data_IF_546763159390
#
_entry.id   IF_546763159390
#
_cell.length_a   1.000
_cell.length_b   1.000
_cell.length_c   1.000
_cell.angle_alpha   90.00
_cell.angle_beta   90.00
_cell.angle_gamma   90.00
#
_symmetry.space_group_name_H-M   'P 1'
#
loop_
_entity.id
_entity.type
_entity.pdbx_description
1 polymer ?
#
# COMPACT_ATOMS: atom_id res chain seq x y z
N UNK A 1 -68.38 -22.76 34.54
CA UNK A 1 -67.54 -23.37 33.79
C UNK A 1 -67.27 -22.98 32.52
N UNK A 2 -65.77 -22.77 32.62
CA UNK A 2 -64.86 -22.96 31.46
C UNK A 2 -65.29 -22.76 29.65
N UNK A 3 -64.50 -22.06 28.94
CA UNK A 3 -63.16 -21.63 29.15
C UNK A 3 -63.32 -20.52 27.98
N UNK A 4 -61.62 -19.07 28.24
CA UNK A 4 -60.75 -18.78 27.27
C UNK A 4 -59.37 -19.15 26.88
N UNK A 5 -59.56 -20.00 25.95
CA UNK A 5 -58.39 -20.43 25.25
C UNK A 5 -57.41 -18.75 24.68
N UNK A 6 -56.08 -18.80 25.41
CA UNK A 6 -54.87 -17.33 24.94
C UNK A 6 -54.52 -17.96 23.94
N UNK A 7 -53.80 -17.80 22.62
CA UNK A 7 -53.46 -18.32 21.56
C UNK A 7 -51.79 -17.44 21.78
N UNK A 8 -51.10 -17.63 22.18
CA UNK A 8 -49.64 -16.92 22.14
C UNK A 8 -49.12 -16.80 20.98
N UNK A 9 -48.73 -15.78 20.24
CA UNK A 9 -47.87 -15.68 18.87
C UNK A 9 -46.69 -15.48 19.55
N UNK A 10 -45.75 -16.55 18.92
CA UNK A 10 -44.27 -16.39 19.14
C UNK A 10 -43.27 -15.74 18.29
N UNK A 11 -43.56 -14.46 17.88
CA UNK A 11 -42.30 -13.55 16.85
C UNK A 11 -41.28 -14.06 17.02
N UNK A 12 -40.64 -14.94 16.05
CA UNK A 12 -39.57 -15.39 16.33
C UNK A 12 -38.81 -13.88 15.75
N UNK A 13 -37.37 -13.31 16.39
CA UNK A 13 -36.89 -12.76 16.30
C UNK A 13 -35.28 -13.18 15.17
N UNK A 14 -35.78 -12.65 14.35
CA UNK A 14 -34.65 -13.13 13.00
C UNK A 14 -33.46 -12.28 13.08
N UNK A 15 -32.29 -12.81 13.73
CA UNK A 15 -31.18 -12.45 13.85
C UNK A 15 -30.55 -11.71 12.41
N UNK A 16 -30.69 -10.35 12.28
CA UNK A 16 -29.94 -9.96 10.62
C UNK A 16 -28.65 -10.45 10.62
N UNK A 17 -28.36 -11.35 10.64
CA UNK A 17 -26.31 -11.34 10.15
C UNK A 17 -26.48 -11.28 9.08
N UNK A 18 -26.08 -9.85 8.53
CA UNK A 18 -25.72 -8.85 7.27
C UNK A 18 -24.68 -10.65 6.21
N UNK A 19 -25.72 -11.53 5.32
CA UNK A 19 -25.22 -12.37 4.85
C UNK A 19 -25.01 -11.25 3.52
N UNK A 20 -23.75 -11.06 3.35
CA UNK A 20 -22.77 -10.61 2.11
C UNK A 20 -23.70 -11.29 0.91
N UNK A 21 -24.82 -11.02 -0.33
CA UNK A 21 -25.40 -11.64 -1.36
C UNK A 21 -24.12 -12.45 -2.25
N UNK A 22 -24.66 -13.74 -2.59
CA UNK A 22 -23.97 -14.42 -3.63
C UNK A 22 -23.62 -13.71 -4.69
N UNK A 23 -24.47 -12.49 -4.95
CA UNK A 23 -23.89 -11.46 -6.39
C UNK A 23 -22.95 -10.60 -6.20
N UNK A 24 -22.50 -10.19 -4.71
CA UNK A 24 -21.87 -9.64 -4.44
C UNK A 24 -20.71 -10.06 -4.60
N UNK A 25 -20.68 -10.98 -4.49
CA UNK A 25 -19.13 -11.35 -3.88
C UNK A 25 -18.82 -12.54 -5.05
N UNK A 26 -19.66 -12.33 -6.56
CA UNK A 26 -19.03 -12.99 -7.80
C UNK A 26 -19.33 -11.33 -8.49
N UNK A 27 -19.29 -10.37 -8.29
CA UNK A 27 -19.14 -8.95 -8.80
C UNK A 27 -17.58 -8.82 -8.17
N UNK A 28 -17.18 -8.71 -6.72
CA UNK A 28 -16.23 -8.46 -6.00
C UNK A 28 -15.05 -9.21 -6.76
N UNK A 29 -15.46 -10.50 -6.78
CA UNK A 29 -14.38 -11.02 -7.89
C UNK A 29 -13.84 -11.18 -8.86
N UNK A 30 -14.81 -10.65 -9.97
CA UNK A 30 -14.68 -10.00 -11.30
C UNK A 30 -13.96 -8.75 -11.51
N UNK A 31 -14.42 -7.80 -10.28
CA UNK A 31 -13.66 -6.93 -10.26
C UNK A 31 -12.18 -7.13 -10.19
N UNK A 32 -11.62 -7.82 -8.94
CA UNK A 32 -10.49 -8.15 -8.34
C UNK A 32 -9.68 -8.73 -9.69
N UNK A 33 -10.07 -9.72 -10.46
CA UNK A 33 -9.67 -9.95 -11.60
C UNK A 33 -9.03 -9.39 -13.36
N UNK A 34 -10.13 -8.06 -12.43
CA UNK A 34 -10.32 -6.93 -13.87
C UNK A 34 -9.36 -6.19 -13.42
N UNK A 35 -9.55 -5.77 -12.32
CA UNK A 35 -7.88 -4.98 -11.51
C UNK A 35 -6.48 -5.82 -11.54
N UNK A 36 -6.57 -7.22 -11.27
CA UNK A 36 -5.68 -7.77 -11.29
C UNK A 36 -4.92 -7.87 -13.28
N UNK A 37 -5.70 -7.76 -14.09
CA UNK A 37 -5.33 -7.57 -15.63
C UNK A 37 -4.34 -6.02 -15.65
N UNK A 38 -5.44 -5.56 -15.04
CA UNK A 38 -5.43 -3.75 -15.39
C UNK A 38 -3.77 -3.49 -14.96
N UNK A 39 -3.31 -4.25 -13.63
CA UNK A 39 -2.05 -4.32 -13.14
C UNK A 39 -1.18 -4.79 -13.97
N UNK A 40 -1.49 -5.85 -14.85
CA UNK A 40 -0.66 -6.77 -15.47
C UNK A 40 -0.07 -5.89 -16.80
N UNK A 41 -1.29 -5.12 -17.32
CA UNK A 41 -1.17 -4.49 -18.80
C UNK A 41 -0.15 -2.81 -18.49
N UNK A 42 -0.57 -2.24 -17.06
CA UNK A 42 0.21 -1.19 -16.56
C UNK A 42 1.52 -1.61 -16.38
N UNK A 43 2.11 -2.63 -16.11
CA UNK A 43 3.51 -3.09 -15.84
C UNK A 43 4.20 -3.29 -17.23
N UNK A 44 3.06 -3.64 -18.28
CA UNK A 44 3.77 -3.75 -19.43
C UNK A 44 4.01 -2.60 -20.08
N UNK A 45 2.51 -1.54 -19.82
CA UNK A 45 2.74 -0.41 -20.38
C UNK A 45 3.76 0.72 -20.10
N UNK A 46 4.30 0.84 -18.50
CA UNK A 46 5.35 1.68 -17.73
C UNK A 46 6.73 1.32 -18.26
N UNK A 47 6.72 0.36 -18.82
CA UNK A 47 8.20 -0.39 -19.55
C UNK A 47 8.00 -0.06 -20.44
N UNK A 48 7.13 0.16 -21.02
CA UNK A 48 7.11 0.55 -22.62
C UNK A 48 7.14 2.47 -22.62
N UNK A 49 6.33 2.82 -22.12
CA UNK A 49 6.53 4.43 -21.56
C UNK A 49 8.00 4.67 -20.87
N UNK A 50 8.71 4.10 -20.36
CA UNK A 50 10.09 4.16 -19.75
C UNK A 50 10.84 4.22 -21.06
N UNK A 51 11.13 3.29 -21.61
CA UNK A 51 11.23 3.02 -23.25
C UNK A 51 11.22 4.61 -24.52
N UNK A 52 9.77 4.81 -24.13
CA UNK A 52 9.94 6.20 -24.89
C UNK A 52 10.79 7.17 -24.60
N UNK A 53 9.73 7.54 -23.41
CA UNK A 53 10.72 8.85 -22.45
C UNK A 53 12.29 8.60 -22.66
N UNK A 54 13.05 7.54 -22.26
CA UNK A 54 14.44 7.52 -22.68
C UNK A 54 14.75 7.70 -24.01
N UNK A 55 13.93 7.51 -25.22
CA UNK A 55 14.23 7.92 -26.28
C UNK A 55 13.87 9.37 -26.69
N UNK A 56 13.23 9.63 -26.14
CA UNK A 56 12.41 11.35 -26.44
C UNK A 56 14.20 12.11 -25.84
N UNK A 57 14.71 11.65 -24.56
CA UNK A 57 15.68 12.31 -23.74
C UNK A 57 16.65 11.97 -25.05
N UNK A 58 17.17 10.85 -24.79
CA UNK A 58 18.29 10.45 -25.93
C UNK A 58 18.54 11.24 -27.28
N UNK A 59 17.24 11.30 -27.97
CA UNK A 59 16.98 12.55 -28.70
C UNK A 59 17.51 13.84 -28.89
N UNK A 60 17.27 14.21 -27.54
CA UNK A 60 17.43 15.91 -26.62
C UNK A 60 18.84 15.54 -26.11
N UNK A 61 20.00 14.45 -26.43
CA UNK A 61 21.38 14.81 -26.18
C UNK A 61 21.23 14.14 -24.51
N UNK A 62 20.07 14.04 -23.74
CA UNK A 62 20.55 13.53 -22.77
C UNK A 62 20.79 11.81 -22.31
N UNK A 63 22.20 11.43 -22.07
CA UNK A 63 22.26 10.04 -22.17
C UNK A 63 22.58 9.47 -20.57
N UNK A 64 22.54 10.10 -19.69
CA UNK A 64 22.89 9.89 -18.18
C UNK A 64 21.26 9.89 -17.24
N UNK A 65 21.04 9.36 -16.96
CA UNK A 65 19.68 9.21 -16.79
C UNK A 65 19.69 9.23 -15.14
N UNK A 66 18.78 9.80 -14.26
CA UNK A 66 18.71 8.88 -12.64
C UNK A 66 18.53 7.85 -12.71
N UNK A 67 19.08 7.32 -11.44
CA UNK A 67 18.47 5.90 -11.40
C UNK A 67 17.25 5.74 -11.34
N UNK A 68 16.72 4.98 -12.17
CA UNK A 68 15.25 4.42 -11.96
C UNK A 68 15.15 4.26 -10.32
N UNK A 69 14.16 4.75 -9.36
CA UNK A 69 14.11 4.73 -8.25
C UNK A 69 13.69 3.48 -7.77
N UNK A 70 14.78 2.59 -8.10
CA UNK A 70 14.78 1.20 -7.63
C UNK A 70 15.02 1.47 -6.12
N UNK A 71 14.88 1.70 -5.25
CA UNK A 71 14.99 1.46 -3.80
C UNK A 71 13.71 1.99 -3.13
N UNK A 72 12.59 1.63 -2.88
CA UNK A 72 11.38 1.77 -1.68
C UNK A 72 10.99 0.75 -1.52
N UNK A 73 11.55 -0.75 -2.24
CA UNK A 73 10.48 -1.75 -2.07
C UNK A 73 11.13 -3.14 -1.13
N UNK A 74 12.55 -2.87 -1.10
CA UNK A 74 13.67 -3.45 -0.26
C UNK A 74 13.33 -2.55 1.19
N UNK A 75 11.95 -1.91 1.17
CA UNK A 75 11.41 -1.96 2.94
C UNK A 75 11.02 -3.55 2.79
N UNK A 76 11.72 -4.84 3.69
CA UNK A 76 11.14 -5.90 3.64
C UNK A 76 10.33 -5.86 4.43
N UNK A 77 9.08 -7.13 3.26
CA UNK A 77 7.99 -6.99 3.61
C UNK A 77 7.55 -6.64 5.07
N UNK A 78 7.27 -5.64 5.35
CA UNK A 78 6.32 -5.68 7.10
C UNK A 78 5.32 -6.83 6.66
N UNK A 79 5.15 -7.64 7.62
CA UNK A 79 4.63 -8.58 8.13
C UNK A 79 2.82 -7.83 8.26
N UNK A 80 1.88 -8.63 7.72
CA UNK A 80 0.74 -7.73 6.85
C UNK A 80 -0.06 -7.88 8.23
N UNK A 81 0.23 -8.96 9.19
CA UNK A 81 -0.29 -9.51 10.78
C UNK A 81 0.16 -7.91 11.62
N UNK A 82 -0.45 -7.71 12.10
CA UNK A 82 -0.61 -6.71 13.49
C UNK A 82 0.34 -7.41 14.64
N UNK A 83 -0.25 -8.41 15.00
CA UNK A 83 0.67 -9.10 15.51
C UNK A 83 1.67 -10.29 15.14
N UNK A 84 3.14 -10.55 15.68
CA UNK A 84 3.96 -11.45 15.40
C UNK A 84 3.03 -12.95 15.18
N UNK A 85 3.54 -13.74 14.60
CA UNK A 85 3.13 -15.32 14.68
C UNK A 85 3.92 -15.55 16.26
N UNK A 86 3.22 -16.55 16.82
CA UNK A 86 3.99 -16.97 17.80
C UNK A 86 5.53 -17.68 17.79
N UNK A 87 5.46 -18.68 16.64
CA UNK A 87 6.99 -18.86 16.13
C UNK A 87 8.18 -17.76 16.04
N UNK A 88 7.68 -16.45 14.87
CA UNK A 88 8.17 -15.46 14.53
C UNK A 88 8.36 -14.57 15.84
N UNK A 89 7.83 -14.65 17.14
CA UNK A 89 8.00 -14.21 18.45
C UNK A 89 8.97 -14.60 19.14
N UNK A 90 8.92 -16.14 19.23
CA UNK A 90 9.99 -16.82 19.95
C UNK A 90 11.39 -16.59 19.34
N UNK A 91 11.67 -16.48 18.07
CA UNK A 91 12.90 -16.59 17.16
C UNK A 91 13.36 -15.54 16.82
N UNK A 92 12.30 -14.48 16.52
CA UNK A 92 13.06 -13.34 16.15
C UNK A 92 12.59 -12.07 16.31
N UNK A 93 11.37 -12.29 17.52
CA UNK A 93 10.96 -11.14 17.93
C UNK A 93 9.82 -10.24 16.79
N UNK A 94 10.22 -8.73 16.96
CA UNK A 94 9.47 -7.99 15.63
C UNK A 94 10.87 -7.46 14.56
N UNK A 95 12.04 -8.38 14.68
CA UNK A 95 13.20 -8.25 13.96
C UNK A 95 13.93 -7.27 14.00
N UNK A 96 13.46 -6.46 15.03
CA UNK A 96 14.37 -4.67 15.59
C UNK A 96 15.50 -4.91 15.65
N UNK A 97 16.12 -6.05 15.67
CA UNK A 97 17.77 -6.06 16.09
C UNK A 97 18.21 -5.43 15.05
N UNK A 98 19.51 -4.56 15.31
CA UNK A 98 20.58 -3.73 13.82
C UNK A 98 21.36 -4.46 13.46
N UNK A 99 21.55 -5.68 13.93
CA UNK A 99 22.50 -6.72 13.32
C UNK A 99 22.07 -7.60 12.00
N UNK A 100 20.90 -7.22 11.93
CA UNK A 100 20.02 -8.49 10.84
C UNK A 100 20.37 -7.48 9.29
N UNK A 101 20.66 -8.39 8.48
CA UNK A 101 21.24 -7.97 7.14
C UNK A 101 19.86 -7.14 6.67
N UNK A 102 18.94 -7.78 6.94
CA UNK A 102 17.65 -6.37 6.22
C UNK A 102 17.00 -5.42 6.92
N UNK A 103 17.96 -4.88 8.48
CA UNK A 103 18.02 -3.74 9.27
C UNK A 103 19.43 -3.04 8.35
N UNK A 104 20.39 -3.71 7.63
CA UNK A 104 21.43 -3.36 7.72
C UNK A 104 21.63 -2.14 6.36
N UNK A 105 21.75 -0.89 6.30
CA UNK A 105 21.52 0.58 5.17
C UNK A 105 22.12 -0.42 4.04
N UNK A 106 21.70 -0.41 2.98
CA UNK A 106 22.75 -1.01 1.80
C UNK A 106 23.40 0.38 1.48
N UNK A 107 24.34 0.26 1.44
CA UNK A 107 25.44 1.34 1.12
C UNK A 107 24.52 1.95 -0.25
N UNK A 108 24.07 3.70 -0.18
CA UNK A 108 23.86 3.76 -1.29
C UNK A 108 25.13 4.36 -2.18
N UNK A 109 25.48 3.79 -3.36
CA UNK A 109 26.24 4.11 -4.33
C UNK A 109 25.68 4.99 -5.05
N UNK A 110 26.20 6.43 -4.76
CA UNK A 110 25.98 7.53 -5.52
C UNK A 110 25.95 7.62 -7.03
N UNK A 111 24.47 7.79 -7.60
CA UNK A 111 24.17 7.43 -9.17
C UNK A 111 25.55 8.39 -9.96
N UNK A 112 25.36 8.27 -11.41
CA UNK A 112 26.22 8.72 -12.25
C UNK A 112 25.61 10.10 -12.44
N UNK A 113 24.07 10.02 -12.18
CA UNK A 113 23.50 11.55 -12.19
C UNK A 113 23.83 12.63 -11.68
N UNK A 114 23.56 12.50 -9.91
CA UNK A 114 23.76 12.63 -9.02
C UNK A 114 25.62 13.54 -9.41
N UNK A 115 26.31 12.82 -9.69
CA UNK A 115 27.26 13.18 -9.90
C UNK A 115 27.69 14.82 -11.48
N UNK A 116 26.22 15.37 -12.20
CA UNK A 116 26.28 15.82 -13.26
C UNK A 116 26.27 17.32 -12.45
N UNK A 117 26.71 18.24 -13.17
CA UNK A 117 26.82 19.98 -12.68
C UNK A 117 25.01 20.35 -12.98
N UNK A 118 24.93 21.03 -11.69
CA UNK A 118 23.95 21.42 -11.95
C UNK A 118 23.03 22.09 -12.74
N UNK A 119 23.53 22.61 -13.85
CA UNK A 119 23.28 22.87 -15.42
C UNK A 119 22.39 21.94 -16.33
N UNK A 120 23.55 20.95 -15.83
CA UNK A 120 23.29 19.56 -16.89
C UNK A 120 21.59 19.32 -16.35
N UNK A 121 21.86 19.04 -14.53
CA UNK A 121 20.29 18.73 -14.23
C UNK A 121 19.20 19.24 -14.63
N UNK A 122 19.49 20.43 -14.55
CA UNK A 122 18.70 21.90 -14.66
C UNK A 122 17.73 21.83 -16.35
N UNK A 123 18.88 21.71 -17.43
CA UNK A 123 18.36 21.32 -18.20
C UNK A 123 17.53 19.69 -18.55
N UNK A 124 18.12 18.77 -18.23
CA UNK A 124 17.28 17.35 -18.03
C UNK A 124 16.15 17.74 -17.55
N UNK A 125 15.76 18.48 -16.81
CA UNK A 125 14.42 18.48 -15.69
C UNK A 125 13.91 19.24 -16.73
N UNK A 126 14.20 20.42 -17.37
CA UNK A 126 13.39 21.04 -18.71
C UNK A 126 13.25 20.19 -19.30
N UNK A 127 13.89 18.92 -20.29
CA UNK A 127 14.04 18.60 -21.37
C UNK A 127 12.81 17.63 -20.77
N UNK A 128 12.90 16.65 -19.74
CA UNK A 128 11.85 15.41 -19.32
C UNK A 128 10.40 16.56 -19.09
N UNK A 129 10.33 16.94 -18.10
CA UNK A 129 9.27 17.76 -18.12
C UNK A 129 8.71 18.66 -17.90
N UNK A 130 9.32 19.98 -18.63
CA UNK A 130 8.92 20.77 -19.22
C UNK A 130 9.37 22.55 -18.19
N UNK A 131 9.79 22.05 -17.14
CA UNK A 131 10.15 22.51 -15.99
C UNK A 131 10.72 21.92 -15.26
N UNK A 132 11.46 23.12 -14.03
CA UNK A 132 12.88 22.87 -13.57
C UNK A 132 12.08 22.92 -12.04
N UNK A 133 11.38 24.16 -11.34
CA UNK A 133 10.90 24.00 -9.85
C UNK A 133 10.03 23.71 -10.00
N UNK A 134 9.09 24.30 -10.46
CA UNK A 134 7.47 24.09 -10.03
C UNK A 134 6.77 24.11 -11.56
N UNK A 135 6.36 22.79 -12.15
CA UNK A 135 5.13 22.11 -13.22
C UNK A 135 4.02 23.63 -13.22
N UNK A 136 4.71 24.35 -14.17
CA UNK A 136 3.71 25.34 -15.38
C UNK A 136 2.94 24.73 -16.07
N UNK A 137 1.44 24.39 -15.81
CA UNK A 137 0.65 24.39 -17.06
C UNK A 137 0.65 22.79 -17.46
N UNK A 138 0.82 22.44 -16.10
CA UNK A 138 0.62 20.33 -16.41
C UNK A 138 -1.16 19.89 -16.50
N UNK A 139 -1.34 18.83 -16.87
CA UNK A 139 -2.82 18.64 -16.46
C UNK A 139 -2.77 17.76 -15.29
N UNK A 140 -4.18 18.51 -14.45
CA UNK A 140 -4.66 18.58 -12.89
C UNK A 140 -5.80 17.87 -13.17
N UNK A 141 -5.75 16.64 -11.78
CA UNK A 141 -7.32 16.21 -11.66
C UNK A 141 -7.60 16.54 -10.03
N UNK A 142 -8.55 17.34 -9.59
CA UNK A 142 -8.96 17.73 -8.34
C UNK A 142 -9.99 16.50 -7.69
N UNK A 143 -9.42 15.98 -6.26
CA UNK A 143 -9.77 14.88 -5.62
C UNK A 143 -10.52 15.35 -4.30
N UNK A 144 -11.06 16.60 -4.27
CA UNK A 144 -11.81 17.24 -3.50
C UNK A 144 -10.92 17.16 -1.89
N UNK A 145 -9.59 16.49 -1.79
CA UNK A 145 -9.03 16.79 -0.65
C UNK A 145 -7.33 17.70 -1.42
N UNK A 146 -7.34 17.93 -2.26
CA UNK A 146 -6.26 18.37 -2.58
C UNK A 146 -6.06 17.68 -4.29
N UNK A 147 -5.14 18.58 -5.24
CA UNK A 147 -5.05 17.75 -6.46
C UNK A 147 -3.22 17.08 -6.51
N UNK A 148 -4.04 16.46 -7.56
CA UNK A 148 -2.58 15.80 -8.71
C UNK A 148 -2.16 16.43 -9.87
N UNK A 149 -0.93 16.28 -10.57
CA UNK A 149 -0.71 16.87 -11.84
C UNK A 149 0.75 16.66 -12.22
N UNK A 150 0.57 16.20 -13.56
CA UNK A 150 1.61 15.99 -14.59
C UNK A 150 1.89 16.58 -15.50
N UNK A 151 3.32 16.76 -15.76
CA UNK A 151 3.65 17.46 -16.89
C UNK A 151 3.24 17.34 -18.14
N UNK A 152 2.43 18.63 -18.85
CA UNK A 152 1.95 18.65 -19.99
C UNK A 152 2.75 18.63 -21.15
N UNK A 153 4.21 19.01 -20.93
CA UNK A 153 5.47 19.25 -21.96
C UNK A 153 6.36 18.17 -21.21
N UNK A 154 7.71 18.50 -21.77
CA UNK A 154 9.23 17.53 -22.31
C UNK A 154 8.95 16.08 -22.44
N UNK A 155 9.50 15.32 -22.90
CA UNK A 155 9.28 14.37 -23.14
C UNK A 155 7.98 13.26 -22.22
N UNK A 156 8.34 13.12 -20.77
CA UNK A 156 6.90 12.84 -20.16
C UNK A 156 5.64 13.28 -20.66
N UNK A 157 5.41 14.38 -20.57
CA UNK A 157 4.11 15.35 -20.94
C UNK A 157 3.85 14.68 -22.13
N UNK A 158 4.85 14.44 -23.14
CA UNK A 158 4.39 13.94 -24.31
C UNK A 158 4.07 13.16 -24.61
N UNK A 159 5.02 11.79 -23.93
CA UNK A 159 4.46 10.77 -24.10
C UNK A 159 2.99 9.83 -23.20
N UNK A 160 2.96 10.59 -22.08
CA UNK A 160 1.54 10.81 -21.82
C UNK A 160 0.58 10.75 -22.37
N UNK A 161 0.65 12.01 -23.21
CA UNK A 161 -0.66 12.22 -24.49
C UNK A 161 -0.50 11.75 -25.22
N UNK A 162 0.56 10.98 -25.55
CA UNK A 162 0.89 10.06 -26.98
C UNK A 162 -0.01 8.85 -27.02
N UNK A 163 0.82 8.50 -25.00
CA UNK A 163 0.19 6.65 -25.14
C UNK A 163 -1.58 7.05 -24.69
N UNK A 164 -2.22 7.46 -23.84
CA UNK A 164 -3.20 7.56 -23.36
C UNK A 164 -4.27 8.56 -23.63
N UNK A 165 -3.93 9.69 -24.40
CA UNK A 165 -4.27 10.57 -25.27
C UNK A 165 -5.35 11.54 -23.81
N UNK A 166 -6.12 11.35 -23.56
CA UNK A 166 -6.90 11.83 -22.17
C UNK A 166 -6.38 11.42 -21.03
N UNK A 167 -5.94 12.86 -20.53
CA UNK A 167 -4.24 12.43 -19.95
C UNK A 167 -5.21 13.11 -18.30
N UNK A 168 -6.39 13.47 -18.31
CA UNK A 168 -7.06 14.00 -17.20
C UNK A 168 -7.82 12.86 -16.71
N UNK A 169 -8.18 12.41 -17.80
CA UNK A 169 -9.08 10.63 -17.19
C UNK A 169 -8.58 9.87 -16.96
N UNK A 170 -6.75 9.42 -17.38
CA UNK A 170 -5.80 8.64 -17.16
C UNK A 170 -5.44 9.33 -15.48
N UNK A 171 -5.30 10.27 -15.06
CA UNK A 171 -5.13 10.58 -13.59
C UNK A 171 -6.49 10.25 -12.65
N UNK A 172 -7.52 10.87 -13.06
CA UNK A 172 -8.94 10.27 -12.45
C UNK A 172 -8.76 9.26 -12.14
N UNK A 173 -8.78 7.97 -13.28
CA UNK A 173 -8.68 6.54 -12.95
C UNK A 173 -7.81 6.01 -11.69
N UNK A 174 -6.39 6.48 -12.31
CA UNK A 174 -5.58 5.71 -11.75
C UNK A 174 -5.79 6.56 -10.14
N UNK A 175 -5.87 7.67 -10.12
CA UNK A 175 -6.06 8.09 -8.66
C UNK A 175 -7.18 7.40 -7.93
N UNK A 176 -8.41 7.12 -8.52
CA UNK A 176 -9.98 6.27 -7.74
C UNK A 176 -9.13 4.91 -7.44
N UNK A 177 -8.55 4.72 -8.37
CA UNK A 177 -8.33 2.77 -8.52
C UNK A 177 -7.25 2.65 -7.26
N UNK A 178 -6.22 3.59 -7.15
CA UNK A 178 -4.91 3.68 -6.68
C UNK A 178 -5.26 4.33 -4.70
N UNK A 179 -6.01 4.88 -4.98
CA UNK A 179 -6.16 5.70 -3.21
C UNK A 179 -7.55 5.42 -2.85
N UNK A 180 -8.68 5.21 -3.67
CA UNK A 180 -10.07 4.71 -3.50
C UNK A 180 -10.61 3.50 -3.69
N UNK A 181 -10.05 2.65 -4.50
CA UNK A 181 -10.52 1.51 -4.26
C UNK A 181 -9.55 0.49 -3.30
N UNK A 182 -8.50 1.08 -3.68
CA UNK A 182 -7.26 0.57 -2.71
C UNK A 182 -7.32 1.25 -1.42
N UNK A 183 -8.24 1.43 -0.28
CA UNK A 183 -8.43 2.01 0.47
C UNK A 183 -7.64 1.64 2.31
N UNK A 184 -7.16 2.41 2.73
CA UNK A 184 -6.72 3.00 3.96
C UNK A 184 -7.04 2.01 4.81
N UNK A 185 -6.33 0.93 5.37
CA UNK A 185 -6.48 0.07 5.86
C UNK A 185 -6.91 0.76 7.22
N UNK A 186 -5.69 1.34 8.20
CA UNK A 186 -6.33 2.19 9.33
C UNK A 186 -7.78 2.44 9.60
N UNK A 187 -8.25 3.29 8.38
CA UNK A 187 -9.93 3.52 8.65
C UNK A 187 -10.80 2.65 8.44
N UNK A 188 -10.47 1.23 7.69
CA UNK A 188 -11.32 -0.05 7.59
C UNK A 188 -11.34 -0.05 8.88
N UNK A 189 -10.32 -0.20 9.87
CA UNK A 189 -9.90 -0.99 10.92
C UNK A 189 -10.76 -0.16 12.17
N UNK A 190 -10.51 1.31 11.93
CA UNK A 190 -11.57 1.87 12.79
C UNK A 190 -13.10 1.90 12.88
N UNK A 191 -13.39 1.56 11.79
CA UNK A 191 -14.87 1.25 11.68
C UNK A 191 -15.39 -0.22 12.00
N UNK A 192 -14.64 -0.60 12.17
CA UNK A 192 -15.10 -2.47 12.58
C UNK A 192 -15.03 -2.99 13.79
N UNK A 193 -16.55 -2.80 14.23
CA UNK A 193 -16.88 -3.36 15.49
C UNK A 193 -16.05 -4.54 16.04
N UNK A 194 -16.11 -5.35 14.93
CA UNK A 194 -15.73 -6.68 15.88
C UNK A 194 -13.64 -6.91 15.83
N UNK A 195 -13.07 -6.07 15.61
CA UNK A 195 -11.71 -5.63 15.14
C UNK A 195 -11.60 -4.55 16.19
N UNK A 196 -12.41 -3.75 16.93
CA UNK A 196 -11.97 -2.60 17.92
C UNK A 196 -12.41 -3.10 19.46
N UNK A 197 -13.16 -4.12 19.16
CA UNK A 197 -13.70 -5.12 20.75
C UNK A 197 -12.36 -5.85 20.60
N UNK A 198 -11.80 -6.39 19.86
CA UNK A 198 -10.72 -7.51 19.60
C UNK A 198 -8.84 -6.56 20.25
N UNK A 199 -9.34 -5.24 19.49
CA UNK A 199 -7.93 -4.68 19.52
C UNK A 199 -7.76 -4.27 21.38
N UNK A 200 -8.89 -3.88 21.89
CA UNK A 200 -9.55 -3.44 23.52
C UNK A 200 -9.43 -5.05 23.96
N UNK A 201 -9.56 -5.67 24.09
CA UNK A 201 -8.90 -7.22 24.44
C UNK A 201 -7.59 -7.44 24.54
N UNK A 202 -6.79 -7.09 23.20
CA UNK A 202 -5.72 -7.29 23.41
C UNK A 202 -5.24 -6.49 24.20
N UNK A 203 -5.43 -5.37 24.12
CA UNK A 203 -4.74 -4.29 24.87
C UNK A 203 -4.78 -4.32 26.69
N UNK A 204 -6.05 -5.03 26.83
CA UNK A 204 -6.13 -5.43 28.00
C UNK A 204 -5.05 -6.39 28.63
N UNK A 205 -4.80 -7.97 27.47
CA UNK A 205 -3.82 -8.75 27.73
C UNK A 205 -2.63 -7.99 27.74
N UNK A 206 -2.60 -7.16 27.08
CA UNK A 206 -0.57 -7.01 26.82
C UNK A 206 -0.44 -6.10 28.35
N UNK A 207 -1.67 -5.32 29.04
CA UNK A 207 -1.36 -4.51 30.26
C UNK A 207 -1.09 -5.57 31.25
N UNK A 208 -2.00 -6.88 31.18
CA UNK A 208 -1.57 -8.00 31.97
C UNK A 208 -0.39 -8.83 32.26
N UNK A 209 -0.34 -8.60 30.95
CA UNK A 209 1.20 -8.82 30.29
C UNK A 209 2.48 -8.14 31.13
N UNK A 210 2.37 -6.77 31.67
CA UNK A 210 3.37 -5.99 31.77
C UNK A 210 3.61 -4.64 30.96
N UNK A 211 2.61 -4.76 30.07
CA UNK A 211 2.86 -3.59 28.52
C UNK A 211 1.78 -2.81 28.80
N UNK A 212 1.45 -1.97 29.95
CA UNK A 212 0.55 -0.86 30.38
C UNK A 212 0.55 0.26 29.30
N UNK A 213 1.68 0.89 28.84
CA UNK A 213 2.20 1.72 27.80
C UNK A 213 1.85 0.96 26.04
N UNK A 214 1.80 0.03 26.33
CA UNK A 214 1.24 0.00 24.82
C UNK A 214 -0.18 -0.92 24.54
N UNK A 215 -1.19 0.37 24.34
CA UNK A 215 -2.56 0.38 23.87
C UNK A 215 -2.77 0.05 22.34
N UNK A 216 -1.57 -0.06 21.29
CA UNK A 216 -2.00 -0.29 20.18
C UNK A 216 -0.44 -1.45 19.44
N UNK A 217 -1.27 -2.27 18.36
CA UNK A 217 0.15 -3.30 17.69
C UNK A 217 0.67 -2.36 16.79
N UNK A 218 0.68 -0.89 16.41
CA UNK A 218 1.72 0.16 16.33
C UNK A 218 2.58 0.31 17.45
N UNK A 219 2.27 1.02 18.56
CA UNK A 219 2.81 1.26 19.45
C UNK A 219 3.66 -0.17 20.06
N UNK A 220 3.26 -1.64 20.06
CA UNK A 220 4.35 -2.52 20.47
C UNK A 220 5.94 -2.63 19.41
N UNK A 221 5.28 -2.30 18.06
CA UNK A 221 6.65 -2.00 17.09
C UNK A 221 7.32 -0.87 17.44
N UNK A 222 7.07 0.24 17.61
CA UNK A 222 7.65 1.44 18.36
C UNK A 222 8.79 0.99 19.71
N UNK A 223 7.60 0.51 20.59
CA UNK A 223 8.77 -0.27 21.86
C UNK A 223 9.62 -1.10 21.44
N UNK A 224 9.59 -1.93 20.23
CA UNK A 224 10.50 -3.03 20.36
C UNK A 224 11.66 -2.42 19.55
N UNK A 225 11.48 -1.07 18.52
CA UNK A 225 12.62 -0.33 18.06
C UNK A 225 13.27 0.25 19.54
N UNK A 226 12.60 0.79 20.57
CA UNK A 226 13.32 1.50 21.33
C UNK A 226 14.21 0.55 22.71
N UNK A 227 14.07 -0.80 22.62
CA UNK A 227 15.03 -1.16 23.65
C UNK A 227 16.37 -1.26 22.53
N UNK A 228 16.52 -0.66 21.48
CA UNK A 228 18.43 -0.40 20.75
C UNK A 228 18.43 0.83 20.28
N UNK A 229 17.77 2.13 21.11
CA UNK A 229 17.53 3.12 20.93
C UNK A 229 19.00 4.35 21.79
N UNK A 230 19.31 2.91 22.33
CA UNK A 230 20.65 3.96 23.46
C UNK A 230 21.66 2.30 23.49
N UNK A 231 21.80 1.62 22.47
CA UNK A 231 22.90 0.36 22.61
C UNK A 231 24.05 1.04 21.79
N UNK A 232 25.29 1.28 22.47
CA UNK A 232 26.92 1.53 21.92
C UNK A 232 26.67 1.19 20.80
N UNK A 233 27.68 1.60 19.62
CA UNK A 233 28.02 0.87 18.74
C UNK A 233 29.20 -0.38 18.73
N UNK A 234 28.74 -1.55 18.52
CA UNK A 234 29.86 -2.45 19.21
C UNK A 234 29.37 -3.45 20.55
N UNK A 235 28.53 -2.63 21.45
CA UNK A 235 28.03 -3.80 22.69
C UNK A 235 27.11 -4.39 22.43
N UNK A 236 27.47 -5.75 22.08
CA UNK A 236 26.97 -6.99 21.63
C UNK A 236 26.42 -7.39 23.11
N UNK A 237 26.83 -7.38 24.07
CA UNK A 237 26.15 -7.68 25.26
C UNK A 237 24.85 -7.02 25.69
N UNK A 238 24.80 -5.86 25.13
CA UNK A 238 23.68 -4.65 25.73
C UNK A 238 22.94 -5.13 24.08
N UNK A 239 23.52 -5.61 23.26
CA UNK A 239 22.67 -5.92 21.97
C UNK A 239 21.30 -6.88 22.56
N UNK A 240 22.04 -8.48 22.98
CA UNK A 240 21.80 -9.24 23.09
C UNK A 240 20.67 -8.89 24.55
N UNK A 241 20.60 -8.21 25.22
CA UNK A 241 20.18 -7.90 26.30
C UNK A 241 18.37 -7.72 25.64
N UNK A 242 18.63 -6.18 24.91
CA UNK A 242 17.85 -5.99 23.98
C UNK A 242 16.81 -6.56 22.97
N UNK A 243 17.94 -7.95 22.75
CA UNK A 243 16.74 -8.63 21.60
C UNK A 243 16.21 -9.59 22.25
N UNK A 244 16.53 -10.00 24.13
CA UNK A 244 15.74 -10.73 24.89
C UNK A 244 14.65 -10.23 25.17
N UNK A 245 14.65 -8.52 25.86
CA UNK A 245 13.43 -8.03 25.83
C UNK A 245 12.40 -7.94 24.84
N UNK A 246 12.89 -7.22 23.65
CA UNK A 246 12.25 -7.40 22.07
C UNK A 246 11.44 -9.04 22.01
N UNK A 247 12.07 -9.79 22.00
CA UNK A 247 11.23 -11.50 21.93
C UNK A 247 10.62 -11.44 22.61
N UNK A 248 10.91 -11.28 24.88
CA UNK A 248 9.63 -11.58 25.81
C UNK A 248 8.44 -10.21 25.01
N UNK A 249 8.89 -9.14 24.67
CA UNK A 249 7.70 -8.13 24.74
C UNK A 249 6.51 -9.14 23.10
N UNK A 250 7.24 -9.65 21.78
CA UNK A 250 7.13 -10.38 20.84
C UNK A 250 6.14 -11.19 21.52
N UNK A 251 6.33 -12.16 22.10
CA UNK A 251 6.03 -13.74 22.89
C UNK A 251 4.58 -12.92 23.53
N UNK A 252 4.39 -12.11 23.96
CA UNK A 252 3.52 -11.53 24.93
C UNK A 252 2.05 -11.30 24.39
N UNK A 253 2.72 -10.05 23.09
CA UNK A 253 2.00 -9.68 21.72
C UNK A 253 1.07 -10.99 20.79
N UNK A 254 1.97 -12.00 20.17
CA UNK A 254 1.48 -12.72 19.90
C UNK A 254 0.89 -13.93 20.46
N UNK A 255 0.87 -13.97 21.98
CA UNK A 255 0.36 -14.69 22.99
C UNK A 255 -1.34 -13.94 23.36
N UNK A 256 -1.45 -12.71 23.41
CA UNK A 256 -2.76 -11.93 23.62
C UNK A 256 -3.15 -12.44 21.94
N UNK A 257 -2.18 -11.32 21.11
CA UNK A 257 -3.18 -12.04 19.69
C UNK A 257 -3.96 -12.72 19.11
N UNK A 258 -3.08 -13.75 19.29
CA UNK A 258 -3.56 -15.43 19.49
C UNK A 258 -5.07 -15.49 20.16
N UNK A 259 -5.32 -15.11 21.56
CA UNK A 259 -6.43 -15.24 22.16
C UNK A 259 -7.18 -14.19 21.97
N UNK A 260 -7.16 -13.44 21.40
CA UNK A 260 -8.31 -12.71 20.89
C UNK A 260 -8.64 -12.81 19.48
N UNK A 261 -7.89 -13.70 18.59
CA UNK A 261 -7.52 -13.86 17.33
C UNK A 261 -7.38 -11.99 16.26
N UNK A 262 -6.94 -11.51 16.64
CA UNK A 262 -6.69 -10.17 16.17
C UNK A 262 -6.34 -9.60 14.87
N UNK A 263 -5.38 -10.74 14.67
CA UNK A 263 -4.92 -10.77 13.14
C UNK A 263 -5.69 -11.23 12.40
N UNK A 264 -7.01 -12.45 12.78
CA UNK A 264 -7.97 -12.84 12.05
C UNK A 264 -9.26 -11.78 11.58
N UNK A 265 -9.17 -10.84 12.56
CA UNK A 265 -10.35 -9.81 13.07
C UNK A 265 -10.13 -8.65 12.14
N UNK A 266 -8.84 -8.81 11.96
CA UNK A 266 -8.03 -7.89 11.13
C UNK A 266 -7.88 -7.87 9.63
N UNK A 267 -7.97 -9.07 9.48
CA UNK A 267 -8.20 -9.82 8.21
C UNK A 267 -9.21 -10.00 7.32
N UNK A 268 -10.69 -10.47 8.18
CA UNK A 268 -12.01 -10.22 8.10
C UNK A 268 -12.25 -8.92 7.47
N UNK A 269 -12.22 -7.93 8.41
CA UNK A 269 -12.47 -6.45 8.09
C UNK A 269 -11.97 -5.99 6.77
N UNK A 270 -10.66 -6.00 6.82
CA UNK A 270 -10.18 -5.82 5.71
C UNK A 270 -10.47 -6.26 4.44
N UNK A 271 -10.43 -8.04 4.39
CA UNK A 271 -11.33 -8.47 2.87
C UNK A 271 -12.89 -7.78 2.89
N UNK A 272 -13.68 -7.68 4.05
CA UNK A 272 -14.73 -7.44 3.75
C UNK A 272 -15.04 -6.08 3.42
N UNK A 273 -14.40 -4.83 4.04
CA UNK A 273 -14.31 -3.85 3.45
C UNK A 273 -13.59 -3.68 1.88
N UNK A 274 -12.40 -4.76 1.19
CA UNK A 274 -12.09 -4.52 0.20
C UNK A 274 -12.71 -4.98 -0.91
N UNK A 275 -14.02 -6.05 -0.81
CA UNK A 275 -15.22 -6.71 -1.57
C UNK A 275 -15.95 -5.21 -1.70
N UNK A 276 -16.25 -4.58 -0.63
CA UNK A 276 -17.20 -3.68 -1.23
C UNK A 276 -16.86 -2.44 -1.77
N UNK A 277 -15.29 -2.58 -1.61
CA UNK A 277 -14.97 -1.39 -2.35
C UNK A 277 -15.29 -1.92 -3.49
N UNK A 278 -14.46 -2.95 -4.18
CA UNK A 278 -14.17 -3.49 -5.65
C UNK A 278 -15.72 -3.60 -5.80
N UNK A 279 -17.21 -3.67 -5.04
CA UNK A 279 -18.29 -3.92 -5.87
C UNK A 279 -18.85 -2.58 -5.90
N UNK A 280 -18.66 -1.63 -5.36
CA UNK A 280 -18.67 0.09 -5.23
C UNK A 280 -17.88 0.56 -6.57
N UNK A 281 -16.83 0.10 -6.96
CA UNK A 281 -16.23 0.75 -7.93
C UNK A 281 -15.74 0.00 -9.23
N UNK A 282 -16.73 -0.96 -9.31
CA UNK A 282 -17.05 -2.41 -10.58
C UNK A 282 -16.22 -1.09 -11.51
N UNK A 283 -17.09 -0.05 -12.24
CA UNK A 283 -17.19 0.49 -13.32
C UNK A 283 -15.78 1.05 -13.39
N UNK A 284 -15.23 2.19 -12.49
CA UNK A 284 -14.01 2.67 -12.59
C UNK A 284 -13.31 1.65 -12.73
N UNK A 285 -12.74 0.46 -12.18
CA UNK A 285 -12.25 -0.68 -12.38
C UNK A 285 -11.79 -1.66 -13.38
N UNK A 286 -13.43 -1.40 -14.58
CA UNK A 286 -13.13 -2.01 -16.03
C UNK A 286 -13.05 -0.73 -16.95
N UNK A 287 -13.26 0.48 -16.45
CA UNK A 287 -12.52 1.83 -17.54
C UNK A 287 -10.98 1.60 -17.31
N UNK A 288 -10.62 1.37 -15.85
CA UNK A 288 -8.67 1.38 -16.06
C UNK A 288 -8.72 0.69 -16.63
N UNK A 289 -9.04 -0.85 -16.47
CA UNK A 289 -8.17 -1.85 -17.23
C UNK A 289 -8.78 -1.66 -19.31
N UNK A 290 -9.87 -1.02 -19.37
CA UNK A 290 -9.73 -0.81 -20.49
C UNK A 290 -9.09 0.43 -20.97
N UNK A 291 -8.60 1.38 -20.40
CA UNK A 291 -7.88 2.59 -20.78
C UNK A 291 -6.34 2.05 -20.58
N UNK A 292 -6.07 1.30 -19.36
CA UNK A 292 -4.76 0.79 -19.84
C UNK A 292 -3.72 -0.48 -20.52
N UNK A 293 -4.91 -1.12 -20.59
CA UNK A 293 -5.11 -1.78 -21.80
C UNK A 293 -4.72 -1.19 -23.44
N UNK A 294 -5.50 -0.39 -24.04
CA UNK A 294 -5.44 0.72 -24.94
C UNK A 294 -3.49 1.26 -24.99
N UNK A 295 -3.57 1.47 -23.94
CA UNK A 295 -2.67 2.52 -23.60
C UNK A 295 -0.91 1.83 -23.91
N UNK A 296 -1.23 0.59 -23.38
CA UNK A 296 0.06 -0.78 -23.65
C UNK A 296 -0.11 -0.88 -25.02
N UNK A 297 -1.05 -0.82 -25.58
CA UNK A 297 -1.00 -1.40 -27.16
C UNK A 297 -0.59 -0.24 -27.87
N UNK A 298 -1.17 1.10 -27.67
CA UNK A 298 -0.32 2.24 -27.92
C UNK A 298 1.08 2.48 -27.61
N UNK A 299 1.55 2.33 -26.72
CA UNK A 299 2.77 2.39 -26.35
C UNK A 299 3.67 1.44 -27.30
N UNK A 300 3.59 -0.05 -27.03
CA UNK A 300 4.07 -0.77 -27.98
C UNK A 300 3.98 -0.62 -29.68
N UNK A 301 3.07 0.37 -30.24
CA UNK A 301 2.65 0.91 -31.33
C UNK A 301 3.99 1.94 -31.73
N UNK A 302 3.89 3.01 -30.76
CA UNK A 302 4.69 4.12 -30.64
C UNK A 302 6.82 3.16 -30.80
N UNK A 303 7.21 2.79 -30.19
CA UNK A 303 7.87 1.87 -29.55
C UNK A 303 8.39 1.37 -31.17
N UNK A 304 7.20 0.32 -31.77
CA UNK A 304 7.85 -0.01 -33.26
C UNK A 304 7.99 0.70 -34.27
N UNK A 305 7.81 2.33 -34.41
CA UNK A 305 7.41 2.93 -35.18
C UNK A 305 8.68 3.72 -35.26
N UNK A 306 9.24 3.95 -34.00
CA UNK A 306 10.36 4.65 -33.68
C UNK A 306 12.08 3.96 -33.17
N UNK A 307 11.69 2.22 -33.82
CA UNK A 307 12.75 0.99 -34.03
C UNK A 307 13.18 1.15 -35.59
#
# INVERSE_FOLDING_TARGET
MTAIAVAAVLTGSVSACSEESPKDMETARRAQAALDSANEALEQEREAETKLIRKCMNDQGFKVFPSDGANSSKAGKRSEDLTPTPETARTVGYGADPRRSDNQKTQEVGDDFDALPEDVKRAHSMAMDGYVDKPEGGVEFDFGGGKVMVPSKGCRGETLKAVYGDVKEYLRLNWTVYNTVKQDSAHILADDDAYQKALSEWASCMKAGGYPEIPTPEKAREAALSHYANVADGDTVALDNAQRAEIKQATTDADCGTKVGLNTKAREAKSKASADSLVKHEAEITAWLELVTKAKGRAQELLRETS
#
